data_IF_971469875720
#
_entry.id   IF_971469875720
#
_cell.length_a   1.000
_cell.length_b   1.000
_cell.length_c   1.000
_cell.angle_alpha   90.00
_cell.angle_beta   90.00
_cell.angle_gamma   90.00
#
_symmetry.space_group_name_H-M   'P 1'
#
loop_
_entity.id
_entity.type
_entity.pdbx_description
1 polymer ?
#
# COMPACT_ATOMS: atom_id res chain seq x y z
N UNK A 1 4.55 -3.42 -1.41
CA UNK A 1 6.46 -2.82 -1.58
C UNK A 1 7.19 -4.07 -0.80
N UNK A 2 7.54 -5.25 -1.78
CA UNK A 2 8.48 -6.12 -0.98
C UNK A 2 9.44 -5.63 -0.02
N UNK A 3 10.10 -6.21 1.33
CA UNK A 3 10.47 -5.97 2.20
C UNK A 3 11.93 -6.22 1.43
N UNK A 4 13.29 -5.26 1.88
CA UNK A 4 14.51 -5.54 1.07
C UNK A 4 14.94 -5.92 2.45
N UNK A 5 16.25 -6.86 2.90
CA UNK A 5 16.88 -6.91 3.93
C UNK A 5 18.02 -6.00 3.74
N UNK A 6 17.90 -5.45 5.15
CA UNK A 6 19.14 -4.79 5.24
C UNK A 6 20.93 -5.72 5.58
N UNK A 7 21.99 -4.80 5.03
CA UNK A 7 23.37 -5.57 4.44
C UNK A 7 23.97 -5.42 5.69
N UNK A 8 23.68 -5.06 6.73
CA UNK A 8 24.85 -4.81 8.04
C UNK A 8 26.23 -3.82 7.87
N UNK A 9 25.88 -3.27 6.81
CA UNK A 9 26.81 -2.08 6.36
C UNK A 9 26.28 -0.66 7.30
N UNK A 10 27.61 -0.01 7.39
CA UNK A 10 27.33 1.49 8.05
C UNK A 10 27.31 2.25 7.00
N UNK A 11 27.03 2.43 6.03
CA UNK A 11 27.03 3.56 4.46
C UNK A 11 26.49 2.30 3.46
N UNK A 12 26.08 3.29 2.35
CA UNK A 12 25.71 2.57 1.23
C UNK A 12 24.32 2.14 1.30
N UNK A 13 24.00 1.07 -0.13
CA UNK A 13 22.86 0.59 0.09
C UNK A 13 22.20 -0.41 1.09
N UNK A 14 21.37 -0.51 1.69
CA UNK A 14 20.48 -1.40 2.78
C UNK A 14 20.99 -1.45 3.91
N UNK A 15 21.84 -0.26 4.12
CA UNK A 15 22.27 0.06 5.42
C UNK A 15 21.48 -0.32 6.83
N UNK A 16 22.08 -0.77 7.75
CA UNK A 16 21.75 -1.04 8.69
C UNK A 16 22.33 -2.35 9.65
N UNK A 17 21.33 -2.35 10.48
CA UNK A 17 21.38 -3.78 11.42
C UNK A 17 20.57 -4.97 10.99
N UNK A 18 21.18 -6.31 10.53
CA UNK A 18 20.92 -7.23 9.75
C UNK A 18 19.21 -7.88 10.77
N UNK A 19 18.34 -7.50 10.30
CA UNK A 19 16.98 -8.00 11.07
C UNK A 19 16.03 -8.12 9.70
N UNK A 20 15.51 -9.58 10.08
CA UNK A 20 14.22 -10.49 9.91
C UNK A 20 13.46 -8.94 9.45
N UNK A 21 12.97 -8.96 7.98
CA UNK A 21 11.76 -7.59 8.21
C UNK A 21 10.19 -8.45 8.32
N UNK A 22 9.80 -7.91 8.96
CA UNK A 22 8.04 -8.11 9.01
C UNK A 22 6.99 -7.28 7.87
N UNK A 23 6.32 -8.21 6.71
CA UNK A 23 5.79 -7.20 5.62
C UNK A 23 4.20 -7.25 6.76
N UNK A 24 3.75 -6.07 7.23
CA UNK A 24 2.37 -5.75 7.11
C UNK A 24 1.95 -4.65 6.91
N UNK A 25 1.08 -4.46 6.21
CA UNK A 25 0.33 -3.45 5.60
C UNK A 25 -0.84 -3.00 6.69
N UNK A 26 -1.25 -1.55 6.50
CA UNK A 26 -2.08 -0.73 7.52
C UNK A 26 -3.32 -0.98 6.67
N UNK A 27 -4.32 -0.96 7.55
CA UNK A 27 -6.10 -0.46 7.00
C UNK A 27 -6.19 1.00 6.64
N UNK A 28 -4.87 1.84 7.16
CA UNK A 28 -4.67 3.27 6.26
C UNK A 28 -4.43 3.35 5.31
N UNK A 29 -3.73 2.57 4.83
CA UNK A 29 -2.90 2.53 3.09
C UNK A 29 -3.51 2.22 2.42
N UNK A 30 -5.15 1.52 2.55
CA UNK A 30 -6.19 1.42 1.78
C UNK A 30 -7.17 1.86 1.88
N UNK A 31 -7.11 3.10 2.44
CA UNK A 31 -8.16 4.21 2.91
C UNK A 31 -8.53 4.99 1.27
N UNK A 32 -9.17 5.41 0.40
CA UNK A 32 -9.42 6.14 -0.50
C UNK A 32 -9.62 4.90 -1.71
N UNK A 33 -8.83 3.73 -2.07
CA UNK A 33 -9.49 2.59 -2.76
C UNK A 33 -10.63 2.62 -3.31
N UNK A 34 -10.81 2.71 -4.58
CA UNK A 34 -12.30 2.04 -5.27
C UNK A 34 -12.42 0.61 -5.10
N UNK A 35 -14.10 0.77 -4.11
CA UNK A 35 -14.57 -0.36 -3.61
C UNK A 35 -15.57 -1.05 -4.87
N UNK A 36 -15.79 -2.02 -5.12
CA UNK A 36 -16.36 -2.31 -6.62
C UNK A 36 -18.26 -2.18 -6.56
N UNK A 37 -18.73 -1.98 -5.11
CA UNK A 37 -19.84 -1.58 -4.60
C UNK A 37 -19.87 0.00 -5.00
N UNK A 38 -18.80 0.65 -4.61
CA UNK A 38 -18.87 2.53 -4.53
C UNK A 38 -18.78 2.53 -5.98
N UNK A 39 -18.00 1.61 -6.72
CA UNK A 39 -17.91 2.25 -8.11
C UNK A 39 -19.25 2.01 -9.28
N UNK A 40 -19.85 1.17 -8.72
CA UNK A 40 -21.55 0.41 -9.35
C UNK A 40 -22.15 1.97 -8.75
N UNK A 41 -22.37 1.96 -7.49
CA UNK A 41 -23.21 3.11 -7.33
C UNK A 41 -23.11 4.52 -7.99
N UNK A 42 -21.40 4.69 -8.12
CA UNK A 42 -21.15 6.10 -8.64
C UNK A 42 -21.15 6.39 -10.72
N UNK A 43 -21.53 5.17 -11.13
CA UNK A 43 -22.12 4.42 -11.98
C UNK A 43 -23.40 4.82 -12.30
N UNK A 44 -24.09 4.31 -11.89
CA UNK A 44 -25.82 4.49 -11.87
C UNK A 44 -25.97 6.07 -11.50
N UNK A 45 -25.10 6.44 -10.39
CA UNK A 45 -25.62 8.32 -10.09
C UNK A 45 -25.10 8.79 -10.95
N UNK A 46 -23.92 8.76 -11.80
CA UNK A 46 -23.41 9.82 -13.24
C UNK A 46 -24.38 8.95 -14.51
N UNK A 47 -25.05 8.09 -14.62
CA UNK A 47 -25.60 8.08 -15.50
C UNK A 47 -27.13 8.64 -15.34
N UNK A 48 -28.02 8.62 -14.17
CA UNK A 48 -29.02 9.41 -13.95
C UNK A 48 -29.37 11.21 -13.90
N UNK A 49 -28.17 11.45 -13.32
CA UNK A 49 -27.66 12.83 -12.69
C UNK A 49 -27.19 13.95 -14.35
N UNK A 50 -26.54 13.23 -14.93
CA UNK A 50 -25.76 13.79 -16.12
C UNK A 50 -24.65 14.46 -15.55
#
# INVERSE_FOLDING_TARGET
MAVKQRSGIAVGLNKGHKTTPRESSRISRTKGHLSKRTAFVREIVKEVSG
#
